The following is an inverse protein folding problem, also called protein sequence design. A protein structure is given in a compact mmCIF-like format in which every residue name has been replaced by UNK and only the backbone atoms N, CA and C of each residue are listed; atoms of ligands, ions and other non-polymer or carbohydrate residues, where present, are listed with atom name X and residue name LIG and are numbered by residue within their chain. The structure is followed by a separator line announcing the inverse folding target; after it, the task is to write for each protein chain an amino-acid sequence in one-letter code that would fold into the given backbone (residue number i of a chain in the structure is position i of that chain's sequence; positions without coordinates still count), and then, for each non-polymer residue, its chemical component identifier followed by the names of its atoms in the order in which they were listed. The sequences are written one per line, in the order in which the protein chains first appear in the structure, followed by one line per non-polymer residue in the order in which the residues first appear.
data_IF_058812649228
#
_entry.id   IF_058812649228
#
_cell.length_a   1.000
_cell.length_b   1.000
_cell.length_c   1.000
_cell.angle_alpha   90.00
_cell.angle_beta   90.00
_cell.angle_gamma   90.00
#
_symmetry.space_group_name_H-M   'P 1'
#
loop_
_entity.id
_entity.type
_entity.pdbx_description
1 polymer ?
#
# COMPACT_ATOMS: atom_id res chain seq x y z
N UNK A 1 1.13 -23.30 15.38
CA UNK A 1 0.19 -22.92 16.75
C UNK A 1 -1.12 -22.64 16.65
N UNK A 2 -1.56 -22.46 17.64
CA UNK A 2 -3.28 -22.51 17.81
C UNK A 2 -3.56 -21.35 17.51
N UNK A 3 -4.17 -20.34 17.57
CA UNK A 3 -4.76 -19.32 17.53
C UNK A 3 -6.78 -19.23 17.88
N UNK A 4 -6.95 -19.14 19.08
CA UNK A 4 -8.03 -19.35 19.86
C UNK A 4 -9.02 -18.80 20.74
N UNK A 5 -9.74 -18.36 20.65
CA UNK A 5 -10.61 -17.35 22.14
C UNK A 5 -11.05 -18.41 22.96
N UNK A 6 -11.00 -17.96 24.35
CA UNK A 6 -11.03 -19.08 25.28
C UNK A 6 -12.27 -19.55 25.78
N UNK A 7 -13.22 -18.72 24.67
CA UNK A 7 -14.74 -19.47 25.01
C UNK A 7 -15.02 -20.99 23.76
N UNK A 8 -13.88 -20.89 23.24
CA UNK A 8 -14.19 -22.63 22.71
C UNK A 8 -12.47 -23.21 22.99
N UNK A 9 -12.48 -23.36 24.07
CA UNK A 9 -10.89 -23.61 24.85
C UNK A 9 -11.02 -25.93 24.58
N UNK A 10 -12.51 -26.17 25.24
CA UNK A 10 -12.77 -27.50 25.04
C UNK A 10 -12.75 -28.44 23.61
N UNK A 11 -12.88 -27.31 22.70
CA UNK A 11 -12.89 -28.12 21.08
C UNK A 11 -11.38 -27.95 20.69
N UNK A 12 -10.80 -27.11 21.14
CA UNK A 12 -9.51 -26.92 20.81
C UNK A 12 -8.52 -27.91 21.24
N UNK A 13 -8.31 -28.62 22.28
CA UNK A 13 -7.69 -28.81 23.76
C UNK A 13 -8.13 -30.71 22.73
N UNK A 14 -9.25 -30.82 22.89
CA UNK A 14 -9.67 -31.71 21.80
C UNK A 14 -8.61 -32.13 20.89
N UNK A 15 -9.32 -31.02 19.62
CA UNK A 15 -8.32 -31.20 18.50
C UNK A 15 -6.75 -31.07 18.25
N UNK A 16 -6.11 -30.51 19.61
CA UNK A 16 -4.58 -30.57 20.15
C UNK A 16 -4.23 -31.97 20.79
N UNK A 17 -4.61 -32.55 21.49
CA UNK A 17 -4.79 -34.20 21.69
C UNK A 17 -4.78 -34.87 20.29
N UNK A 18 -5.52 -34.81 19.14
CA UNK A 18 -5.80 -35.66 18.34
C UNK A 18 -4.94 -35.67 17.45
N UNK A 19 -4.25 -33.62 17.28
CA UNK A 19 -2.85 -34.05 16.42
C UNK A 19 -1.42 -34.16 16.68
N UNK A 20 -1.64 -34.08 18.41
CA UNK A 20 -0.09 -34.82 19.32
C UNK A 20 -0.23 -36.35 19.47
N UNK A 21 -1.04 -37.00 18.96
CA UNK A 21 -1.10 -38.70 19.09
C UNK A 21 -0.82 -39.02 17.27
N UNK A 22 -0.97 -37.91 16.61
CA UNK A 22 -0.70 -38.30 15.29
C UNK A 22 0.95 -37.63 15.02
N UNK A 23 1.42 -36.94 16.04
CA UNK A 23 2.92 -37.06 15.96
C UNK A 23 2.80 -35.67 15.66
N UNK A 24 2.36 -34.20 15.98
CA UNK A 24 2.25 -32.85 15.50
C UNK A 24 2.56 -32.08 16.92
N UNK A 25 3.63 -31.62 16.69
CA UNK A 25 4.20 -30.35 18.13
C UNK A 25 3.38 -29.18 17.81
N UNK A 26 2.35 -29.07 19.15
CA UNK A 26 1.45 -27.96 18.30
C UNK A 26 1.45 -27.06 19.97
N UNK A 27 2.03 -26.10 19.70
CA UNK A 27 1.53 -24.73 20.21
C UNK A 27 0.10 -24.11 20.56
N UNK A 28 0.20 -24.31 22.17
CA UNK A 28 -1.09 -23.18 22.63
C UNK A 28 -0.93 -22.79 23.92
N UNK A 29 -1.26 -21.76 24.10
CA UNK A 29 -1.41 -20.66 25.36
C UNK A 29 -2.14 -21.70 26.38
N UNK A 30 -0.81 -22.32 26.86
CA UNK A 30 -1.36 -22.51 28.28
C UNK A 30 -0.35 -22.46 29.74
N UNK A 31 -0.78 -21.97 30.20
CA UNK A 31 -0.03 -21.07 31.61
C UNK A 31 1.31 -20.85 31.38
N UNK A 32 1.94 -20.31 30.24
CA UNK A 32 3.26 -19.12 30.42
C UNK A 32 2.80 -17.92 30.33
N UNK A 33 1.20 -17.39 30.29
CA UNK A 33 1.19 -15.63 30.46
C UNK A 33 1.24 -15.18 31.72
N UNK A 34 1.20 -16.40 32.75
CA UNK A 34 1.45 -16.26 34.50
C UNK A 34 2.59 -16.20 35.30
N UNK A 35 3.40 -16.44 34.14
CA UNK A 35 5.27 -15.79 34.66
C UNK A 35 5.68 -15.31 34.07
N UNK A 36 5.37 -14.52 33.05
CA UNK A 36 6.33 -13.77 31.84
C UNK A 36 5.40 -12.58 31.63
N UNK A 37 5.70 -11.54 32.46
CA UNK A 37 5.06 -10.22 32.67
C UNK A 37 4.94 -9.64 31.55
N UNK A 38 5.02 -9.96 30.50
CA UNK A 38 4.32 -9.29 29.06
C UNK A 38 3.71 -10.05 27.71
N UNK A 39 2.78 -9.91 27.82
CA UNK A 39 1.70 -10.61 26.73
C UNK A 39 2.16 -11.20 25.36
N UNK A 40 2.90 -9.59 24.81
CA UNK A 40 3.61 -9.69 23.31
C UNK A 40 4.91 -10.57 23.42
N UNK A 41 5.47 -11.01 24.97
CA UNK A 41 6.85 -11.72 24.45
C UNK A 41 6.47 -13.40 24.15
N UNK A 42 5.09 -13.82 24.74
CA UNK A 42 4.88 -15.33 25.13
C UNK A 42 4.29 -15.26 23.27
N UNK A 43 3.31 -15.07 22.70
CA UNK A 43 3.01 -14.22 21.44
C UNK A 43 3.93 -14.44 20.65
N UNK A 44 5.06 -13.29 20.86
CA UNK A 44 6.32 -13.03 19.47
C UNK A 44 6.98 -14.83 19.68
N UNK A 45 6.82 -15.52 20.70
CA UNK A 45 7.76 -16.73 20.19
C UNK A 45 6.82 -17.81 19.97
N UNK A 46 5.48 -17.84 20.30
CA UNK A 46 4.66 -18.99 20.13
C UNK A 46 4.38 -19.06 18.60
N UNK A 47 4.58 -17.68 18.00
CA UNK A 47 4.41 -17.15 16.47
C UNK A 47 5.93 -17.08 16.02
N UNK A 48 6.97 -17.24 16.08
CA UNK A 48 8.15 -16.96 15.66
C UNK A 48 8.63 -18.69 15.37
N UNK A 49 8.41 -19.51 16.36
CA UNK A 49 9.02 -21.06 16.52
C UNK A 49 7.94 -22.02 16.14
N UNK A 50 6.51 -21.51 15.94
CA UNK A 50 5.88 -22.14 14.92
C UNK A 50 5.72 -21.92 13.50
N UNK A 51 5.52 -23.35 12.39
CA UNK A 51 5.66 -23.27 11.30
C UNK A 51 4.64 -23.04 10.50
N UNK A 52 3.35 -23.19 10.96
CA UNK A 52 1.73 -22.70 10.96
C UNK A 52 1.20 -22.31 11.50
N UNK A 53 0.16 -21.54 11.55
CA UNK A 53 -0.82 -20.89 12.27
C UNK A 53 -2.18 -21.51 11.92
N UNK A 54 -2.86 -22.35 13.07
CA UNK A 54 -4.14 -22.84 13.14
C UNK A 54 -5.32 -21.95 13.86
N UNK A 55 -6.00 -21.31 13.06
CA UNK A 55 -6.72 -19.95 13.61
C UNK A 55 -8.54 -20.52 13.44
N UNK A 56 -8.78 -20.78 14.99
CA UNK A 56 -10.06 -21.23 15.55
C UNK A 56 -11.37 -20.48 15.16
N UNK A 57 -12.11 -19.95 13.79
CA UNK A 57 -12.90 -18.70 13.56
C UNK A 57 -14.14 -18.96 14.64
N UNK A 58 -14.73 -18.09 15.04
CA UNK A 58 -15.94 -18.47 15.90
C UNK A 58 -16.41 -16.77 16.47
N UNK A 59 -17.81 -16.52 16.60
CA UNK A 59 -18.21 -15.35 17.04
C UNK A 59 -17.24 -14.74 18.29
N UNK A 60 -16.97 -15.55 18.87
CA UNK A 60 -16.20 -14.98 20.04
C UNK A 60 -13.99 -15.10 19.75
N UNK A 61 -13.78 -15.53 18.79
CA UNK A 61 -12.71 -15.01 17.78
C UNK A 61 -12.75 -13.87 17.22
N UNK A 62 -13.50 -13.17 16.58
CA UNK A 62 -14.21 -12.04 16.06
C UNK A 62 -13.91 -10.77 17.04
N UNK A 63 -14.40 -10.86 18.59
CA UNK A 63 -14.51 -10.26 19.39
C UNK A 63 -13.20 -9.97 20.39
N UNK A 64 -11.95 -10.76 20.12
CA UNK A 64 -10.97 -11.10 21.14
C UNK A 64 -10.04 -10.39 20.77
N UNK A 65 -9.60 -9.23 20.98
CA UNK A 65 -8.40 -8.20 20.43
C UNK A 65 -6.86 -9.38 20.74
N UNK A 66 -6.84 -10.25 21.43
CA UNK A 66 -5.41 -11.25 21.60
C UNK A 66 -5.96 -11.84 20.38
N UNK A 67 -6.72 -12.41 19.36
CA UNK A 67 -6.99 -13.06 18.68
C UNK A 67 -6.55 -12.34 17.18
N UNK A 68 -7.25 -11.21 17.39
CA UNK A 68 -6.99 -10.46 16.38
C UNK A 68 -6.12 -9.67 16.01
N UNK A 69 -5.16 -10.07 17.11
CA UNK A 69 -3.35 -9.47 17.30
C UNK A 69 -2.42 -11.04 16.50
N UNK A 70 -2.76 -11.83 17.46
CA UNK A 70 -2.28 -12.88 16.68
C UNK A 70 -2.37 -13.44 15.24
N UNK A 71 -3.76 -13.38 14.69
CA UNK A 71 -3.90 -13.53 13.45
C UNK A 71 -3.34 -12.37 12.28
N UNK A 72 -3.67 -10.93 12.50
CA UNK A 72 -2.94 -9.86 12.12
C UNK A 72 -0.99 -10.61 11.75
N UNK A 73 -0.67 -10.64 12.96
CA UNK A 73 0.95 -10.78 13.24
C UNK A 73 1.02 -12.17 12.24
N UNK A 74 0.48 -13.13 11.94
CA UNK A 74 0.73 -14.49 11.58
C UNK A 74 0.42 -13.81 10.25
N UNK A 75 -0.12 -13.03 9.59
CA UNK A 75 -0.55 -12.68 7.97
C UNK A 75 0.85 -11.45 7.46
N UNK A 76 0.62 -10.77 8.57
CA UNK A 76 1.79 -9.95 8.28
C UNK A 76 3.56 -10.52 7.90
N UNK A 77 3.75 -11.66 8.82
CA UNK A 77 4.73 -12.67 8.63
C UNK A 77 5.07 -13.29 7.63
N UNK A 78 3.68 -13.26 6.88
CA UNK A 78 3.35 -14.32 5.84
C UNK A 78 3.63 -15.94 6.43
N UNK A 79 2.63 -16.01 7.48
CA UNK A 79 3.12 -17.91 7.82
C UNK A 79 1.76 -17.96 7.60
N UNK A 80 2.14 -19.81 7.13
CA UNK A 80 0.54 -19.94 6.57
C UNK A 80 -0.64 -20.44 7.48
N UNK A 81 -1.45 -19.75 7.34
CA UNK A 81 -2.60 -20.06 8.27
C UNK A 81 -3.56 -20.46 7.42
N UNK A 82 -3.89 -21.90 8.26
CA UNK A 82 -4.91 -22.37 8.07
C UNK A 82 -6.21 -22.25 9.24
N UNK A 83 -7.47 -21.70 8.49
CA UNK A 83 -8.74 -21.18 9.06
C UNK A 83 -9.63 -22.17 9.48
N UNK A 84 -9.88 -22.82 10.90
CA UNK A 84 -11.18 -23.69 11.36
C UNK A 84 -11.82 -23.11 12.11
N UNK A 85 -13.37 -23.40 10.95
CA UNK A 85 -14.36 -22.71 11.50
C UNK A 85 -15.26 -23.51 12.16
N UNK A 86 -15.62 -22.48 13.89
CA UNK A 86 -16.09 -23.75 14.87
C UNK A 86 -18.10 -23.28 14.65
N UNK A 87 -17.99 -22.18 14.52
CA UNK A 87 -19.54 -21.84 14.57
C UNK A 87 -19.92 -20.89 13.31
N UNK A 88 -21.44 -20.58 12.57
CA UNK A 88 -21.83 -20.14 11.73
C UNK A 88 -20.98 -18.69 12.04
N UNK A 89 -20.86 -18.26 12.61
CA UNK A 89 -20.53 -16.43 12.52
C UNK A 89 -21.42 -15.37 12.54
N UNK A 90 -21.54 -14.41 12.64
CA UNK A 90 -21.08 -13.31 11.58
C UNK A 90 -19.33 -13.27 11.84
N UNK A 91 -18.59 -13.34 10.47
CA UNK A 91 -17.01 -13.55 10.48
C UNK A 91 -16.53 -12.15 9.72
N UNK A 92 -15.98 -11.36 10.39
CA UNK A 92 -15.32 -10.13 9.64
C UNK A 92 -14.25 -9.61 9.37
N UNK A 93 -13.43 -9.61 10.22
CA UNK A 93 -11.98 -9.44 10.14
C UNK A 93 -11.30 -10.13 9.93
N UNK A 94 -11.70 -11.77 10.61
CA UNK A 94 -10.58 -13.00 10.48
C UNK A 94 -10.77 -13.41 8.94
N UNK A 95 -12.30 -13.35 8.42
CA UNK A 95 -12.55 -13.24 6.81
C UNK A 95 -11.08 -13.07 5.77
N UNK A 96 -11.19 -11.75 6.19
CA UNK A 96 -10.38 -10.91 5.37
C UNK A 96 -8.91 -11.43 5.72
N UNK A 97 -8.52 -11.54 6.48
CA UNK A 97 -6.84 -11.96 6.39
C UNK A 97 -7.05 -13.56 5.66
N UNK A 98 -7.96 -14.57 6.21
CA UNK A 98 -8.10 -16.29 5.62
C UNK A 98 -8.65 -16.05 4.29
N UNK A 99 -8.55 -14.93 4.00
CA UNK A 99 -9.79 -14.96 2.71
C UNK A 99 -8.48 -15.72 1.23
N UNK A 100 -9.32 -16.59 1.08
CA UNK A 100 -8.56 -17.56 -0.28
C UNK A 100 -7.85 -18.69 0.59
N UNK A 101 -8.01 -18.95 2.05
CA UNK A 101 -7.34 -20.22 2.46
C UNK A 101 -8.28 -21.59 2.39
N UNK A 102 -8.19 -22.72 2.65
CA UNK A 102 -8.71 -23.35 2.88
C UNK A 102 -9.56 -23.77 3.92
N UNK A 103 -10.84 -23.72 4.56
CA UNK A 103 -11.64 -24.09 5.34
C UNK A 103 -11.62 -25.32 5.56
N UNK A 104 -11.31 -25.56 6.92
CA UNK A 104 -11.82 -26.74 7.79
C UNK A 104 -13.17 -26.39 8.57
N UNK A 105 -14.60 -26.63 7.92
CA UNK A 105 -15.55 -26.72 8.91
C UNK A 105 -15.99 -27.45 9.36
N UNK A 106 -15.97 -26.78 11.11
CA UNK A 106 -16.17 -27.59 12.72
C UNK A 106 -17.09 -26.71 13.27
N UNK A 107 -18.56 -26.54 12.64
CA UNK A 107 -19.43 -25.92 13.11
C UNK A 107 -20.35 -26.15 13.12
N UNK A 108 -20.59 -27.53 12.31
CA UNK A 108 -21.44 -28.61 12.42
C UNK A 108 -21.73 -29.54 13.25
N UNK A 109 -22.87 -29.52 14.23
CA UNK A 109 -23.39 -30.59 15.13
C UNK A 109 -23.10 -32.34 14.84
N UNK A 110 -23.72 -32.08 13.58
CA UNK A 110 -23.81 -33.68 12.99
C UNK A 110 -22.30 -34.35 12.21
N UNK A 111 -21.42 -33.52 11.83
CA UNK A 111 -20.38 -34.26 11.57
C UNK A 111 -19.71 -35.11 12.17
N UNK A 112 -18.84 -36.16 11.52
CA UNK A 112 -18.09 -36.94 12.48
C UNK A 112 -16.24 -35.94 12.55
N UNK A 113 -16.64 -35.87 13.95
CA UNK A 113 -15.23 -35.47 14.14
C UNK A 113 -14.12 -35.81 14.05
N UNK A 114 -13.55 -37.00 13.94
CA UNK A 114 -12.69 -37.54 13.49
C UNK A 114 -12.03 -36.88 11.78
N UNK A 115 -13.10 -37.20 10.86
CA UNK A 115 -13.47 -36.69 9.38
C UNK A 115 -12.74 -35.16 9.60
N UNK A 116 -13.22 -34.63 10.62
CA UNK A 116 -12.82 -32.77 10.27
C UNK A 116 -11.02 -33.09 10.99
N UNK A 117 -10.96 -33.58 11.59
CA UNK A 117 -9.46 -33.81 11.74
C UNK A 117 -8.43 -34.23 10.78
N UNK A 118 -9.24 -34.94 10.62
CA UNK A 118 -8.49 -35.72 8.77
C UNK A 118 -8.46 -34.67 8.00
N UNK A 119 -9.49 -33.59 7.76
CA UNK A 119 -9.97 -32.41 6.61
C UNK A 119 -8.71 -31.21 7.04
N UNK A 120 -8.55 -31.35 8.92
CA UNK A 120 -7.31 -29.97 9.28
C UNK A 120 -5.96 -30.48 9.06
N UNK A 121 -5.72 -31.93 9.28
CA UNK A 121 -4.48 -32.38 8.98
C UNK A 121 -4.14 -32.55 7.82
N UNK A 122 -4.97 -32.83 6.41
CA UNK A 122 -4.45 -32.43 5.18
C UNK A 122 -4.35 -31.07 4.16
N UNK A 123 -4.91 -29.75 5.35
CA UNK A 123 -4.75 -28.72 4.83
C UNK A 123 -3.17 -28.27 5.60
N UNK A 124 -2.82 -28.71 6.65
CA UNK A 124 -2.11 -28.09 7.60
C UNK A 124 -0.82 -28.68 6.45
N UNK A 125 -0.67 -30.04 5.80
CA UNK A 125 0.25 -30.75 5.66
C UNK A 125 0.28 -30.54 3.93
N UNK A 126 -0.48 -29.77 3.34
CA UNK A 126 -0.44 -29.42 2.24
C UNK A 126 -0.14 -27.34 2.47
N UNK A 127 0.06 -27.02 3.12
CA UNK A 127 0.48 -26.11 3.73
C UNK A 127 2.28 -25.69 3.93
N UNK A 128 2.38 -27.10 4.84
CA UNK A 128 3.78 -27.42 4.90
C UNK A 128 4.56 -28.12 3.71
N UNK A 129 3.98 -28.26 3.03
CA UNK A 129 4.33 -28.82 1.18
C UNK A 129 5.09 -27.64 0.54
N UNK A 130 3.81 -26.75 0.30
CA UNK A 130 4.46 -25.70 -0.28
C UNK A 130 4.93 -24.74 0.51
N UNK A 131 5.17 -24.17 1.70
CA UNK A 131 6.50 -23.62 2.00
C UNK A 131 7.74 -24.70 1.96
N UNK A 132 7.70 -25.95 2.08
CA UNK A 132 9.29 -26.91 1.80
C UNK A 132 9.78 -26.18 0.20
N UNK A 133 8.82 -26.18 -1.04
CA UNK A 133 8.82 -25.74 -2.06
C UNK A 133 9.54 -24.40 -2.49
N UNK A 134 8.96 -23.76 -2.13
CA UNK A 134 9.33 -21.94 -2.25
C UNK A 134 11.21 -21.89 -1.51
N UNK A 135 11.35 -23.17 -1.03
CA UNK A 135 13.15 -22.80 -0.48
C UNK A 135 13.86 -23.18 -1.32
N UNK A 136 13.67 -23.78 -2.96
CA UNK A 136 14.91 -23.84 -3.83
C UNK A 136 14.84 -22.90 -4.61
N UNK A 137 16.25 -22.58 -4.64
CA UNK A 137 16.87 -21.68 -5.31
C UNK A 137 16.89 -22.10 -7.01
N UNK A 138 15.88 -20.69 -8.17
CA UNK A 138 16.21 -20.40 -9.50
C UNK A 138 17.03 -20.13 -10.29
N UNK A 139 16.95 -20.61 -11.60
CA UNK A 139 18.22 -20.08 -12.48
C UNK A 139 18.12 -18.25 -13.22
N UNK A 140 19.06 -17.69 -13.44
CA UNK A 140 18.43 -16.60 -14.55
C UNK A 140 18.48 -16.21 -15.70
N UNK A 141 17.91 -15.39 -16.07
CA UNK A 141 17.09 -14.95 -17.52
C UNK A 141 18.23 -14.22 -18.78
N UNK A 142 18.03 -14.18 -19.81
CA UNK A 142 19.14 -14.01 -20.01
C UNK A 142 18.57 -12.58 -21.34
N UNK A 143 18.96 -11.34 -21.25
CA UNK A 143 18.81 -9.73 -22.06
C UNK A 143 18.83 -9.93 -23.60
N UNK A 144 18.04 -9.75 -24.34
CA UNK A 144 18.29 -9.32 -25.88
C UNK A 144 18.37 -8.27 -26.02
N UNK A 145 18.76 -6.70 -26.77
CA UNK A 145 19.06 -5.72 -27.05
C UNK A 145 18.59 -5.76 -28.31
N UNK A 146 17.44 -4.42 -29.08
CA UNK A 146 17.02 -4.03 -30.27
C UNK A 146 17.63 -2.63 -30.43
N UNK A 147 18.06 -2.39 -31.45
CA UNK A 147 18.83 -0.84 -32.00
C UNK A 147 18.18 -0.33 -33.03
N UNK A 148 17.58 0.96 -33.03
CA UNK A 148 17.18 1.81 -34.45
C UNK A 148 17.30 2.96 -34.37
N UNK A 149 18.47 3.78 -35.44
CA UNK A 149 18.71 4.94 -35.77
C UNK A 149 18.01 5.80 -36.84
N UNK A 150 17.93 7.20 -36.59
CA UNK A 150 17.84 8.09 -37.56
C UNK A 150 16.50 8.44 -38.46
N UNK A 151 16.40 9.70 -39.11
CA UNK A 151 16.94 10.54 -38.68
C UNK A 151 16.40 12.59 -38.79
N UNK A 152 16.70 13.45 -37.75
CA UNK A 152 16.69 15.14 -38.17
C UNK A 152 15.54 15.40 -38.39
N UNK A 153 14.94 16.74 -37.52
CA UNK A 153 14.33 17.97 -38.67
C UNK A 153 14.67 19.41 -37.83
N UNK A 154 15.53 20.19 -38.60
CA UNK A 154 15.77 21.64 -37.79
C UNK A 154 14.75 22.44 -37.20
N UNK A 155 15.59 23.54 -37.05
CA UNK A 155 14.65 24.77 -35.88
C UNK A 155 14.13 25.10 -34.69
N UNK A 156 14.75 25.82 -33.53
CA UNK A 156 14.47 27.20 -33.69
C UNK A 156 15.43 27.19 -32.08
N UNK A 157 16.68 27.95 -32.13
CA UNK A 157 17.36 28.48 -30.86
C UNK A 157 16.41 28.74 -29.34
N UNK A 158 16.50 27.81 -28.67
CA UNK A 158 16.46 27.91 -27.45
C UNK A 158 17.98 27.23 -26.55
N UNK A 159 18.22 27.33 -25.69
CA UNK A 159 19.32 26.80 -24.76
C UNK A 159 19.29 24.92 -24.97
N UNK A 160 20.68 25.01 -25.08
CA UNK A 160 20.03 23.08 -24.72
C UNK A 160 19.16 22.56 -23.51
N UNK A 161 18.64 22.33 -23.40
CA UNK A 161 17.92 21.66 -22.45
C UNK A 161 18.58 20.39 -22.27
N UNK A 162 19.13 19.70 -21.06
CA UNK A 162 19.56 18.78 -20.72
C UNK A 162 18.39 17.62 -21.03
N UNK A 163 19.48 17.00 -21.67
CA UNK A 163 18.97 15.58 -21.86
C UNK A 163 18.24 14.40 -20.96
N UNK A 164 17.31 13.85 -20.70
CA UNK A 164 16.40 12.96 -20.10
C UNK A 164 17.67 11.78 -18.90
N UNK A 165 18.61 11.63 -19.89
CA UNK A 165 19.69 11.22 -19.66
C UNK A 165 20.56 11.70 -18.48
N UNK A 166 20.92 12.33 -18.87
CA UNK A 166 21.82 13.70 -17.69
C UNK A 166 21.07 14.33 -16.66
N UNK A 167 19.85 14.39 -16.60
CA UNK A 167 19.03 14.66 -15.66
C UNK A 167 18.93 13.61 -14.48
N UNK A 168 18.60 12.25 -15.22
CA UNK A 168 18.37 11.22 -14.80
C UNK A 168 19.65 10.87 -13.17
N UNK A 169 20.80 11.07 -14.13
CA UNK A 169 21.97 10.82 -13.74
C UNK A 169 22.05 12.12 -12.20
N UNK A 170 21.69 13.21 -12.65
CA UNK A 170 22.14 14.24 -11.71
C UNK A 170 20.92 14.41 -10.70
N UNK A 171 20.02 14.14 -10.33
CA UNK A 171 19.00 13.90 -9.60
C UNK A 171 18.50 12.25 -9.30
N UNK A 172 19.19 11.20 -10.01
CA UNK A 172 19.21 9.92 -9.45
C UNK A 172 17.62 9.52 -8.78
N UNK A 173 16.66 9.66 -9.71
CA UNK A 173 15.36 9.81 -9.13
C UNK A 173 15.45 8.54 -8.74
N UNK A 174 13.91 8.10 -8.18
CA UNK A 174 13.64 7.00 -7.42
C UNK A 174 12.97 6.15 -9.36
N UNK A 175 12.89 4.70 -8.92
CA UNK A 175 12.30 4.28 -10.57
C UNK A 175 10.45 4.45 -10.70
N UNK A 176 10.77 5.11 -12.01
CA UNK A 176 9.56 6.28 -11.89
C UNK A 176 8.55 5.01 -13.29
N UNK A 177 9.48 4.40 -13.88
CA UNK A 177 8.85 2.85 -14.59
C UNK A 177 8.40 1.95 -13.59
N UNK A 178 8.85 1.87 -13.27
CA UNK A 178 8.39 0.51 -11.24
C UNK A 178 6.90 1.30 -11.29
N UNK A 179 7.39 2.45 -10.44
CA UNK A 179 6.20 3.55 -9.61
C UNK A 179 5.04 3.67 -10.84
N UNK A 180 5.30 3.75 -11.90
CA UNK A 180 3.85 3.85 -13.00
C UNK A 180 3.23 2.37 -13.09
N UNK A 181 4.17 1.20 -12.99
CA UNK A 181 3.39 0.04 -12.66
C UNK A 181 2.56 -0.16 -11.63
N UNK A 182 3.20 0.41 -10.48
CA UNK A 182 2.93 0.18 -9.16
C UNK A 182 1.20 0.72 -9.34
N UNK A 183 1.16 2.09 -9.59
CA UNK A 183 0.42 2.64 -10.02
C UNK A 183 -0.64 2.00 -11.00
N UNK A 184 -0.58 1.78 -12.09
CA UNK A 184 -1.58 0.64 -12.84
C UNK A 184 -2.00 -0.51 -12.24
N UNK A 185 -1.05 -1.04 -11.63
CA UNK A 185 -1.56 -2.63 -10.99
C UNK A 185 -2.72 -2.04 -9.59
N UNK A 186 -2.62 -1.06 -9.34
CA UNK A 186 -3.48 -0.48 -7.57
C UNK A 186 -4.77 0.47 -8.34
N UNK A 187 -4.64 0.88 -9.35
CA UNK A 187 -5.74 1.47 -9.90
C UNK A 187 -6.63 0.34 -10.57
N UNK A 188 -5.98 -0.52 -11.11
CA UNK A 188 -7.12 -1.91 -11.73
C UNK A 188 -7.67 -2.53 -10.70
N UNK A 189 -7.48 -2.62 -9.30
CA UNK A 189 -8.16 -2.70 -8.21
C UNK A 189 -8.92 -2.29 -7.75
N UNK A 190 -9.44 -0.57 -8.00
CA UNK A 190 -10.24 -0.57 -8.19
C UNK A 190 -11.90 -0.58 -8.56
N UNK A 191 -13.13 -1.24 -7.68
CA UNK A 191 -14.16 -1.75 -8.09
C UNK A 191 -14.81 0.04 -8.52
N UNK A 192 -15.84 -0.46 -9.99
CA UNK A 192 -16.63 1.15 -10.33
C UNK A 192 -17.23 1.05 -9.67
N UNK A 193 -17.90 2.16 -9.21
CA UNK A 193 -19.19 2.99 -8.24
C UNK A 193 -18.56 2.95 -6.78
N UNK A 194 -17.11 2.50 -6.69
CA UNK A 194 -16.61 2.98 -5.11
C UNK A 194 -15.23 4.02 -5.57
N UNK A 195 -15.89 4.79 -4.23
CA UNK A 195 -14.78 6.32 -4.10
C UNK A 195 -15.19 7.14 -4.92
N UNK A 196 -16.43 6.88 -6.18
CA UNK A 196 -16.33 7.98 -7.11
C UNK A 196 -16.98 9.51 -6.18
N UNK A 197 -17.14 9.87 -5.10
CA UNK A 197 -18.18 10.52 -4.38
C UNK A 197 -16.81 11.33 -3.89
N UNK A 198 -15.68 10.71 -3.39
CA UNK A 198 -14.22 10.91 -3.12
C UNK A 198 -13.32 11.55 -4.51
N UNK A 199 -13.64 10.39 -5.47
CA UNK A 199 -12.71 11.57 -6.74
C UNK A 199 -13.57 12.93 -7.36
N UNK A 200 -15.11 12.99 -6.93
CA UNK A 200 -15.69 14.12 -7.45
C UNK A 200 -15.31 15.60 -6.76
N UNK A 201 -15.52 14.62 -5.22
CA UNK A 201 -14.45 16.20 -4.21
C UNK A 201 -13.25 16.91 -4.31
N UNK A 202 -12.00 15.12 -4.59
CA UNK A 202 -11.06 16.25 -5.09
C UNK A 202 -10.74 16.80 -6.80
N UNK A 203 -11.61 16.40 -7.32
CA UNK A 203 -11.69 17.33 -8.72
C UNK A 203 -12.20 19.02 -8.90
N UNK A 204 -13.50 19.03 -7.52
CA UNK A 204 -13.97 19.90 -7.03
C UNK A 204 -13.26 20.74 -6.56
N UNK A 205 -12.30 20.21 -5.84
CA UNK A 205 -11.18 21.24 -5.22
C UNK A 205 -10.02 21.23 -6.05
N UNK A 206 -9.23 20.54 -6.93
CA UNK A 206 -8.26 20.45 -8.21
C UNK A 206 -8.89 21.94 -8.74
N UNK A 207 -10.04 21.66 -9.36
CA UNK A 207 -10.47 22.55 -10.60
C UNK A 207 -10.43 24.46 -9.78
N UNK A 208 -11.10 24.44 -8.32
CA UNK A 208 -11.54 25.59 -7.96
C UNK A 208 -10.24 26.69 -7.31
N UNK A 209 -9.79 27.65 -8.36
CA UNK A 209 -8.62 28.45 -7.56
C UNK A 209 -8.22 29.11 -6.77
N UNK A 210 -9.76 28.78 -5.78
CA UNK A 210 -10.13 29.74 -4.19
C UNK A 210 -9.98 28.37 -3.42
N UNK A 211 -9.93 27.53 -3.45
CA UNK A 211 -9.89 26.32 -2.33
C UNK A 211 -8.30 26.90 -2.11
N UNK A 212 -8.07 25.71 -0.56
CA UNK A 212 -6.65 25.68 -0.13
C UNK A 212 -5.82 24.85 -1.20
N UNK A 213 -4.41 25.17 -1.59
CA UNK A 213 -3.49 24.57 -1.71
C UNK A 213 -3.05 23.06 -1.49
N UNK A 214 -3.68 22.85 -0.57
CA UNK A 214 -3.90 21.12 0.09
C UNK A 214 -5.06 20.59 0.06
N UNK A 215 -4.97 19.11 -0.29
CA UNK A 215 -5.69 18.75 -0.44
C UNK A 215 -5.24 17.15 0.40
N UNK A 216 -5.64 16.92 1.40
CA UNK A 216 -5.44 16.19 2.52
C UNK A 216 -6.51 14.60 2.91
N UNK A 217 -5.77 13.41 2.31
CA UNK A 217 -6.62 12.62 2.27
C UNK A 217 -6.25 11.58 3.96
N UNK A 218 -6.81 11.62 4.92
CA UNK A 218 -6.51 11.55 5.78
C UNK A 218 -6.96 9.81 5.94
N UNK A 219 -6.36 8.72 5.81
CA UNK A 219 -6.62 7.08 6.61
C UNK A 219 -5.96 6.37 7.35
N UNK A 220 -6.81 5.50 8.03
CA UNK A 220 -5.96 4.22 8.60
C UNK A 220 -4.95 3.21 7.51
N UNK A 221 -4.15 2.39 7.73
CA UNK A 221 -4.04 1.35 6.55
C UNK A 221 -5.55 0.08 6.07
N UNK A 222 -5.05 -0.16 5.11
CA UNK A 222 -6.07 -0.45 4.61
C UNK A 222 -7.29 -0.12 3.97
N UNK A 223 -7.32 1.35 4.11
CA UNK A 223 -9.01 2.11 3.71
C UNK A 223 -8.75 2.45 2.71
N UNK A 224 -8.05 2.25 1.81
CA UNK A 224 -7.68 2.21 0.04
C UNK A 224 -7.03 3.27 -0.28
N UNK A 225 -6.42 4.35 0.25
CA UNK A 225 -5.64 5.44 -0.04
C UNK A 225 -5.38 5.37 -1.39
N UNK A 226 -4.17 4.45 -1.43
CA UNK A 226 -3.44 4.38 -2.26
C UNK A 226 -4.54 3.96 -3.86
N UNK A 227 -5.25 3.38 -3.58
CA UNK A 227 -6.69 3.08 -4.62
C UNK A 227 -6.90 4.68 -5.03
N UNK A 228 -7.24 5.27 -4.11
CA UNK A 228 -7.48 6.82 -4.72
C UNK A 228 -6.42 7.59 -5.16
N UNK A 229 -5.52 7.51 -4.49
CA UNK A 229 -4.35 8.32 -5.18
C UNK A 229 -4.00 7.79 -6.58
N UNK A 230 -3.91 6.66 -6.91
CA UNK A 230 -3.47 6.07 -8.34
C UNK A 230 -5.29 6.31 -9.27
N UNK A 231 -6.08 6.75 -8.53
CA UNK A 231 -7.12 6.84 -9.52
C UNK A 231 -7.44 8.33 -10.10
N UNK A 232 -6.98 9.27 -9.00
CA UNK A 232 -6.59 10.49 -8.92
C UNK A 232 -5.16 10.99 -9.94
N UNK A 233 -4.38 9.99 -9.98
CA UNK A 233 -3.33 10.33 -10.88
C UNK A 233 -4.06 9.91 -12.25
N UNK A 234 -4.23 9.09 -12.80
CA UNK A 234 -5.22 8.63 -13.72
C UNK A 234 -6.26 9.82 -14.39
N UNK A 235 -7.02 10.13 -13.76
CA UNK A 235 -7.66 11.37 -13.95
C UNK A 235 -6.86 12.65 -14.42
N UNK A 236 -6.23 12.97 -13.16
CA UNK A 236 -4.74 14.05 -13.48
C UNK A 236 -3.91 13.86 -14.82
N UNK A 237 -3.53 12.59 -14.73
CA UNK A 237 -3.01 12.64 -16.29
C UNK A 237 -4.05 12.91 -17.67
N UNK A 238 -5.08 12.12 -17.51
CA UNK A 238 -6.41 12.41 -18.51
C UNK A 238 -6.71 13.68 -18.69
N UNK A 239 -6.47 14.60 -17.84
CA UNK A 239 -6.43 16.27 -18.17
C UNK A 239 -5.59 16.88 -17.88
N UNK A 240 -4.59 16.00 -18.52
CA UNK A 240 -3.51 17.24 -18.49
C UNK A 240 -2.83 18.29 -17.48
N UNK A 241 -3.31 18.37 -16.27
CA UNK A 241 -2.95 18.99 -14.77
C UNK A 241 -2.23 18.12 -14.14
N UNK A 242 -2.00 17.06 -14.24
CA UNK A 242 -0.68 16.17 -13.30
C UNK A 242 0.76 16.62 -13.87
N UNK A 243 1.33 17.19 -12.62
CA UNK A 243 2.93 17.84 -12.47
C UNK A 243 3.54 16.52 -12.26
N UNK A 244 3.55 15.89 -10.94
CA UNK A 244 4.51 15.26 -10.84
C UNK A 244 3.79 14.23 -9.38
N UNK A 245 4.15 13.08 -9.50
CA UNK A 245 4.03 12.07 -8.53
C UNK A 245 4.77 11.73 -7.90
N UNK A 246 4.72 11.34 -6.41
CA UNK A 246 5.21 10.25 -5.78
C UNK A 246 4.60 9.42 -4.67
N UNK A 247 4.61 7.90 -4.91
CA UNK A 247 4.38 7.10 -3.92
C UNK A 247 5.24 6.12 -2.79
N UNK A 248 4.90 6.88 -1.60
CA UNK A 248 5.91 6.92 -0.56
C UNK A 248 6.20 5.41 -0.20
N UNK A 249 7.08 4.15 0.39
CA UNK A 249 6.88 2.73 -0.08
C UNK A 249 7.72 2.28 1.38
N UNK A 250 7.41 1.69 2.47
CA UNK A 250 8.42 2.24 3.92
C UNK A 250 9.48 1.20 3.22
N UNK A 251 8.75 -0.19 2.68
CA UNK A 251 10.06 -1.34 2.64
C UNK A 251 10.69 -1.20 1.03
N UNK A 252 11.15 0.16 0.83
CA UNK A 252 12.00 0.26 -0.34
C UNK A 252 12.45 1.58 -0.40
N UNK A 253 13.53 1.54 -0.53
CA UNK A 253 14.95 2.31 -0.04
C UNK A 253 14.92 3.65 -0.62
N UNK A 254 14.28 3.88 -1.97
CA UNK A 254 13.91 5.07 -3.02
C UNK A 254 12.70 5.51 -2.72
N UNK A 255 11.91 4.76 -2.01
CA UNK A 255 10.65 5.22 -2.07
C UNK A 255 9.88 5.76 -0.67
N UNK A 256 11.24 5.47 0.69
CA UNK A 256 11.21 6.35 1.77
C UNK A 256 12.67 7.16 1.65
N UNK A 257 12.51 7.48 0.91
CA UNK A 257 13.89 8.40 1.23
C UNK A 257 12.95 10.25 0.59
N UNK A 258 13.23 10.82 1.73
CA UNK A 258 12.75 12.21 1.30
C UNK A 258 13.71 13.33 0.37
N UNK A 259 14.85 13.00 0.41
CA UNK A 259 15.29 13.40 -0.78
C UNK A 259 15.27 12.87 -2.38
N UNK A 260 15.32 11.46 -2.18
CA UNK A 260 14.72 11.35 -3.50
C UNK A 260 13.20 11.50 -3.76
N UNK A 261 12.06 11.45 -2.72
CA UNK A 261 11.29 12.33 -3.44
C UNK A 261 11.21 13.50 -3.83
N UNK A 262 11.60 14.49 -3.03
CA UNK A 262 12.15 15.77 -4.20
C UNK A 262 12.92 15.59 -5.32
N UNK A 263 13.87 15.06 -5.35
CA UNK A 263 14.57 14.54 -6.53
C UNK A 263 13.58 14.42 -7.59
N UNK A 264 12.92 13.13 -7.02
CA UNK A 264 12.09 12.29 -8.41
C UNK A 264 10.79 13.30 -8.50
N UNK A 265 10.10 14.35 -7.84
CA UNK A 265 8.75 14.90 -8.16
C UNK A 265 10.08 16.33 -9.15
N UNK A 266 10.89 16.79 -8.61
CA UNK A 266 12.41 17.31 -9.57
C UNK A 266 12.37 17.41 -10.94
N UNK A 267 12.45 16.07 -11.26
CA UNK A 267 12.71 14.87 -12.12
C UNK A 267 11.45 15.07 -13.37
N UNK A 268 10.23 14.54 -12.72
CA UNK A 268 9.16 14.82 -13.80
C UNK A 268 9.20 15.43 -14.11
N UNK A 269 8.64 17.11 -13.29
CA UNK A 269 8.72 18.22 -13.93
C UNK A 269 9.66 18.63 -15.00
N UNK A 270 10.82 18.41 -14.69
CA UNK A 270 11.88 19.07 -15.86
C UNK A 270 11.44 17.66 -17.05
N UNK A 271 11.55 16.42 -17.10
CA UNK A 271 10.50 16.08 -17.73
C UNK A 271 9.56 16.70 -18.98
N UNK A 272 8.37 17.28 -18.31
CA UNK A 272 7.56 18.00 -18.36
C UNK A 272 7.60 19.51 -19.33
N UNK A 273 8.28 20.43 -18.50
CA UNK A 273 8.57 21.93 -18.58
C UNK A 273 10.30 22.19 -18.83
N UNK A 274 10.31 22.64 -20.24
CA UNK A 274 12.05 23.24 -20.37
C UNK A 274 12.50 24.40 -18.94
N UNK A 275 11.42 25.07 -18.35
CA UNK A 275 11.72 25.63 -17.52
C UNK A 275 12.17 25.17 -16.67
N UNK A 276 11.68 24.05 -16.21
CA UNK A 276 12.04 22.86 -14.82
C UNK A 276 13.55 22.63 -14.99
N UNK A 277 14.17 21.91 -16.17
CA UNK A 277 15.33 21.57 -17.09
C UNK A 277 16.00 22.40 -16.89
N UNK A 278 15.84 24.07 -17.50
CA UNK A 278 16.67 25.07 -17.31
C UNK A 278 17.30 25.52 -15.64
N UNK A 279 16.71 25.66 -14.90
CA UNK A 279 16.22 25.67 -13.23
C UNK A 279 17.51 24.95 -13.03
N UNK A 280 17.81 23.62 -13.35
CA UNK A 280 18.17 22.35 -12.70
C UNK A 280 19.69 22.50 -12.85
N UNK A 281 19.76 22.96 -14.53
CA UNK A 281 21.16 23.05 -15.25
C UNK A 281 21.91 24.37 -14.23
N UNK A 282 21.07 25.25 -14.26
CA UNK A 282 21.53 26.23 -13.31
C UNK A 282 22.11 26.29 -12.18
N UNK A 283 21.49 25.65 -11.19
CA UNK A 283 22.01 25.39 -10.05
C UNK A 283 22.90 24.20 -9.78
N UNK A 284 22.84 23.48 -10.74
CA UNK A 284 24.21 22.51 -10.52
C UNK A 284 25.67 23.01 -11.02
N UNK A 285 25.42 24.55 -12.04
CA UNK A 285 26.35 24.86 -12.56
C UNK A 285 26.53 25.93 -11.42
N UNK A 286 25.96 26.94 -10.39
CA UNK A 286 26.22 26.96 -9.13
C UNK A 286 26.77 26.73 -8.50
N UNK A 287 26.56 25.43 -7.62
CA UNK A 287 26.90 24.63 -6.64
C UNK A 287 26.68 23.61 -7.08
N UNK A 288 27.67 22.80 -7.37
CA UNK A 288 28.44 21.48 -8.17
C UNK A 288 28.00 20.95 -6.82
N UNK A 289 27.45 19.84 -7.21
CA UNK A 289 26.97 18.33 -6.44
C UNK A 289 25.99 18.89 -5.12
N UNK A 290 25.29 20.20 -5.04
CA UNK A 290 24.06 20.45 -4.43
C UNK A 290 23.26 19.22 -4.78
N UNK A 291 22.74 18.79 -6.07
CA UNK A 291 21.82 17.87 -6.64
C UNK A 291 21.72 16.68 -6.02
N UNK A 292 22.97 16.05 -5.46
CA UNK A 292 23.30 15.07 -4.27
C UNK A 292 23.59 14.87 -3.09
N UNK A 293 23.00 16.26 -2.59
CA UNK A 293 23.00 16.14 -1.13
C UNK A 293 21.72 15.49 -0.52
N UNK A 294 22.24 14.81 0.81
CA UNK A 294 21.02 13.78 1.45
C UNK A 294 20.31 15.09 2.42
N UNK A 295 20.26 16.35 2.30
CA UNK A 295 19.22 16.98 2.97
C UNK A 295 17.85 17.62 2.33
N UNK A 296 16.69 16.75 3.03
CA UNK A 296 15.70 17.10 2.02
C UNK A 296 14.94 18.47 1.88
N UNK A 297 15.09 19.24 2.85
CA UNK A 297 15.05 20.36 3.57
C UNK A 297 15.47 21.73 2.56
N UNK A 298 16.62 21.28 1.96
CA UNK A 298 17.55 22.35 0.98
C UNK A 298 17.22 21.68 -0.14
N UNK A 299 17.23 20.48 -0.60
CA UNK A 299 16.70 20.07 -1.93
C UNK A 299 15.23 20.86 -1.95
N UNK A 300 14.48 20.75 -1.22
CA UNK A 300 13.07 21.04 -1.33
C UNK A 300 12.60 22.68 -1.44
N UNK A 301 13.91 23.30 -0.34
CA UNK A 301 13.24 24.67 -1.13
C UNK A 301 14.42 25.24 -2.41
N UNK A 302 15.60 24.82 -2.81
CA UNK A 302 16.16 25.46 -4.02
C UNK A 302 15.50 24.53 -4.90
N UNK A 303 14.71 23.19 -5.18
CA UNK A 303 14.80 22.20 -6.19
C UNK A 303 13.42 22.11 -6.72
N UNK A 304 12.22 22.60 -5.51
CA UNK A 304 10.89 22.65 -5.71
C UNK A 304 10.96 23.94 -5.73
N UNK A 305 10.30 24.49 -4.54
CA UNK A 305 9.97 25.88 -4.87
C UNK A 305 10.78 27.15 -5.56
N UNK A 306 12.37 26.87 -5.37
CA UNK A 306 12.88 27.88 -7.07
C UNK A 306 12.27 27.16 -8.56
N UNK A 307 11.79 26.07 -8.36
CA UNK A 307 11.50 25.29 -9.98
C UNK A 307 9.95 25.73 -10.31
N UNK A 308 9.00 25.97 -9.02
CA UNK A 308 7.96 26.02 -9.12
C UNK A 308 7.79 27.23 -9.41
N UNK A 309 8.23 28.31 -9.05
CA UNK A 309 8.18 30.02 -9.45
C UNK A 309 8.81 30.14 -10.85
N UNK A 310 9.30 29.34 -11.78
CA UNK A 310 9.90 29.74 -12.68
C UNK A 310 8.74 28.79 -13.91
N UNK A 311 7.86 28.14 -13.60
CA UNK A 311 6.61 27.05 -14.01
C UNK A 311 5.60 28.57 -14.23
N UNK A 312 5.57 29.26 -13.38
CA UNK A 312 4.09 30.20 -13.38
C UNK A 312 3.57 30.41 -14.51
N UNK A 313 5.04 30.88 -15.25
CA UNK A 313 5.16 31.38 -16.78
C UNK A 313 4.50 30.45 -18.03
N UNK A 314 5.22 29.09 -17.57
CA UNK A 314 4.87 28.22 -18.44
C UNK A 314 3.90 27.35 -18.67
N UNK A 315 3.14 27.47 -17.28
CA UNK A 315 1.94 26.54 -16.77
C UNK A 315 0.53 27.50 -17.14
N UNK A 316 0.74 29.05 -17.92
CA UNK A 316 -0.52 29.26 -18.75
C UNK A 316 -1.77 29.60 -17.14
N UNK A 317 -2.97 29.13 -17.76
CA UNK A 317 -4.25 29.07 -16.82
C UNK A 317 -4.36 27.36 -16.40
N UNK A 318 -3.37 26.96 -17.01
CA UNK A 318 -3.80 25.46 -15.83
C UNK A 318 -3.28 25.34 -14.23
N UNK A 319 -4.16 25.02 -13.82
CA UNK A 319 -3.75 24.23 -12.02
C UNK A 319 -2.56 22.70 -12.65
N UNK A 320 -1.90 22.92 -11.87
CA UNK A 320 -0.51 22.36 -11.93
C UNK A 320 -0.72 21.38 -10.41
N UNK A 321 -1.11 20.15 -10.51
CA UNK A 321 -1.36 18.83 -9.00
C UNK A 321 0.22 18.37 -9.45
N UNK A 322 0.62 18.01 -7.71
CA UNK A 322 1.45 17.22 -7.51
C UNK A 322 0.91 16.34 -6.41
N UNK A 323 1.04 14.83 -6.68
CA UNK A 323 0.30 13.92 -5.98
C UNK A 323 1.55 13.72 -4.62
N UNK A 324 1.09 13.24 -3.80
CA UNK A 324 2.05 12.26 -2.22
C UNK A 324 1.84 11.54 -1.64
N UNK A 325 1.33 10.21 -2.63
CA UNK A 325 0.87 8.97 -1.86
C UNK A 325 1.61 8.55 -0.57
N UNK A 326 0.64 7.90 0.51
CA UNK A 326 1.39 7.40 1.96
C UNK A 326 2.57 7.86 2.20
N UNK A 327 2.49 9.30 2.64
CA UNK A 327 3.69 10.56 2.75
C UNK A 327 3.99 9.93 4.51
N UNK A 328 3.37 9.15 5.46
CA UNK A 328 3.47 8.82 6.56
C UNK A 328 4.75 7.37 6.03
N UNK A 329 4.89 6.97 5.11
CA UNK A 329 5.93 6.03 4.69
C UNK A 329 7.31 6.65 4.03
N UNK A 330 7.48 7.77 4.23
CA UNK A 330 8.19 8.53 3.68
C UNK A 330 9.21 9.24 5.17
N UNK A 331 10.37 8.60 4.98
CA UNK A 331 11.27 8.84 6.32
C UNK A 331 11.29 8.06 7.47
N UNK A 332 11.75 7.66 8.45
CA UNK A 332 11.35 6.90 9.79
C UNK A 332 10.66 8.27 10.63
N UNK A 333 9.69 7.79 11.28
CA UNK A 333 8.95 8.41 12.45
C UNK A 333 9.87 8.83 13.16
N UNK A 334 10.38 9.98 13.71
CA UNK A 334 11.30 11.06 14.39
C UNK A 334 12.68 11.14 13.88
N UNK A 335 13.04 10.58 12.99
CA UNK A 335 14.32 10.81 12.49
C UNK A 335 14.38 12.44 12.13
N UNK A 336 15.59 12.99 11.63
CA UNK A 336 15.88 14.48 11.95
C UNK A 336 15.36 14.43 10.06
N UNK A 337 15.56 14.26 9.25
CA UNK A 337 15.62 14.02 8.09
C UNK A 337 13.73 14.61 7.75
N UNK A 338 13.16 13.61 8.05
CA UNK A 338 12.08 13.83 7.92
C UNK A 338 11.48 14.78 8.46
N UNK A 339 12.26 15.47 9.80
CA UNK A 339 11.20 16.56 10.20
C UNK A 339 12.01 17.81 9.75
N UNK A 340 12.80 17.74 9.11
CA UNK A 340 13.19 18.78 8.62
C UNK A 340 12.82 18.89 7.09
N UNK A 341 12.06 17.80 6.66
CA UNK A 341 11.33 17.82 5.55
C UNK A 341 10.11 18.29 5.60
N UNK A 342 9.47 17.23 6.66
CA UNK A 342 8.00 18.25 6.65
C UNK A 342 7.69 18.87 7.05
N UNK A 343 8.76 20.40 8.05
CA UNK A 343 8.85 21.40 8.32
C UNK A 343 9.05 22.37 7.28
N UNK A 344 9.91 22.10 6.26
CA UNK A 344 10.13 22.61 4.87
C UNK A 344 8.92 22.89 4.07
N UNK A 345 8.36 21.70 4.06
CA UNK A 345 6.97 21.38 3.12
C UNK A 345 5.63 22.27 4.01
N UNK A 346 5.78 22.35 5.41
CA UNK A 346 4.86 22.97 6.00
C UNK A 346 4.96 24.38 5.91
N UNK A 347 6.33 24.85 5.49
CA UNK A 347 6.27 26.71 5.67
C UNK A 347 6.59 26.57 4.36
N UNK A 348 6.22 26.02 3.22
CA UNK A 348 6.21 26.16 1.31
C UNK A 348 5.18 27.34 1.42
N UNK A 349 5.65 28.63 0.27
CA UNK A 349 5.08 28.91 -0.33
C UNK A 349 4.63 28.52 -1.64
N UNK A 350 3.23 27.92 -1.77
CA UNK A 350 3.46 27.67 -3.19
C UNK A 350 2.42 28.33 -4.09
N UNK A 351 2.91 28.61 -5.27
CA UNK A 351 2.09 29.47 -6.23
C UNK A 351 0.90 29.24 -6.11
N UNK A 352 -0.13 30.10 -7.12
CA UNK A 352 -1.24 30.41 -6.31
C UNK A 352 -2.04 29.10 -7.24
N UNK A 353 -1.11 28.60 -8.64
CA UNK A 353 -1.73 27.32 -9.52
C UNK A 353 -1.16 26.21 -9.31
N UNK A 354 -0.06 26.27 -8.12
CA UNK A 354 0.36 24.33 -7.38
C UNK A 354 -0.67 24.04 -6.12
N UNK A 355 -0.59 22.76 -6.69
CA UNK A 355 -1.79 22.25 -5.70
C UNK A 355 -1.03 20.87 -5.29
N UNK A 356 -1.09 20.37 -3.89
CA UNK A 356 -0.78 19.31 -3.28
C UNK A 356 -1.70 18.17 -3.12
N UNK A 357 -1.51 17.00 -3.61
CA UNK A 357 -2.63 15.78 -3.03
C UNK A 357 -2.05 15.01 -2.14
N UNK A 358 -2.08 15.09 -0.80
CA UNK A 358 -1.45 14.51 0.12
C UNK A 358 -2.18 13.51 0.90
N UNK A 359 -1.64 12.17 0.79
CA UNK A 359 -2.38 10.96 1.47
C UNK A 359 -1.54 10.61 2.93
N UNK A 360 -1.87 10.43 3.70
CA UNK A 360 -1.20 9.55 4.98
C UNK A 360 -2.21 9.27 5.77
N UNK A 361 -1.48 8.32 7.09
CA UNK A 361 -2.16 8.29 8.17
C UNK A 361 -2.22 9.96 9.32
N UNK A 362 -2.69 10.03 10.48
CA UNK A 362 -2.70 11.61 10.95
C UNK A 362 -1.72 11.27 11.90
N UNK A 363 -0.01 10.83 11.75
CA UNK A 363 0.96 11.28 12.27
C UNK A 363 0.91 12.73 12.87
N UNK A 364 1.76 12.55 14.06
CA UNK A 364 1.46 14.41 15.11
C UNK A 364 2.56 14.98 13.90
N UNK A 365 3.27 14.52 13.62
CA UNK A 365 4.67 15.71 12.72
C UNK A 365 3.99 16.03 11.42
N UNK A 366 3.43 15.03 10.33
CA UNK A 366 2.57 15.33 9.76
C UNK A 366 1.09 16.36 9.33
N UNK A 367 0.43 15.91 10.39
CA UNK A 367 -0.37 17.09 11.29
C UNK A 367 -0.24 18.18 11.69
N UNK A 368 0.72 18.50 12.21
CA UNK A 368 1.37 19.59 12.81
C UNK A 368 1.62 20.44 11.42
N UNK A 369 2.60 20.11 10.37
CA UNK A 369 3.15 20.51 9.32
C UNK A 369 2.04 21.18 8.42
N UNK A 370 1.08 20.48 7.89
CA UNK A 370 -0.12 20.38 6.75
C UNK A 370 -0.79 21.09 7.43
N UNK A 371 -1.29 20.96 8.58
CA UNK A 371 -2.38 22.21 8.77
C UNK A 371 -2.00 23.51 8.60
N UNK A 372 -0.82 23.95 8.76
CA UNK A 372 -0.60 25.28 8.36
C UNK A 372 -1.30 25.76 6.90
N UNK A 373 -1.17 25.11 6.24
CA UNK A 373 -2.09 24.77 4.91
C UNK A 373 -4.02 25.52 5.11
N UNK A 374 -4.03 25.26 6.11
CA UNK A 374 -5.42 24.87 6.39
C UNK A 374 -5.94 24.31 5.09
N UNK A 375 -5.59 22.85 5.43
CA UNK A 375 -6.01 21.91 3.96
C UNK A 375 -7.10 21.67 3.64
N UNK A 376 -7.95 21.39 2.69
CA UNK A 376 -9.24 20.46 2.31
C UNK A 376 -8.70 19.22 2.72
N UNK A 377 -9.28 18.50 3.93
CA UNK A 377 -8.80 17.64 4.63
C UNK A 377 -10.41 16.76 4.49
N UNK A 378 -10.30 15.40 4.22
CA UNK A 378 -11.04 14.14 4.54
C UNK A 378 -10.15 13.05 5.02
N UNK A 379 -11.12 12.81 6.04
CA UNK A 379 -11.00 11.52 7.40
C UNK A 379 -11.38 10.75 6.50
N UNK A 380 -11.15 9.21 5.97
CA UNK A 380 -11.81 8.30 5.76
C UNK A 380 -12.71 7.24 7.10
N UNK A 381 -13.40 7.89 7.44
CA UNK A 381 -14.15 6.64 8.63
C UNK A 381 -14.78 5.78 7.83
N UNK A 382 -14.89 4.98 9.18
CA UNK A 382 -16.29 4.02 8.70
C UNK A 382 -17.89 4.45 8.08
N UNK A 383 -18.38 5.18 8.66
CA UNK A 383 -19.74 5.80 8.13
C UNK A 383 -19.33 6.20 6.50
N UNK A 384 -18.03 7.26 6.04
CA UNK A 384 -18.38 7.94 4.82
C UNK A 384 -17.78 6.90 3.46
N UNK A 385 -17.21 5.51 4.19
CA UNK A 385 -16.82 4.11 3.99
C UNK A 385 -17.63 2.95 3.74
N UNK A 386 -18.73 3.22 3.92
CA UNK A 386 -20.04 2.16 4.34
C UNK A 386 -20.49 1.62 2.95
N UNK A 387 -21.38 2.55 2.39
CA UNK A 387 -21.66 2.46 0.89
C UNK A 387 -20.24 1.64 0.23
N UNK A 388 -19.21 2.58 0.01
CA UNK A 388 -18.40 1.56 -0.78
C UNK A 388 -17.60 0.13 -0.70
N UNK A 389 -18.00 -0.16 1.08
CA UNK A 389 -17.17 -1.74 1.66
C UNK A 389 -18.37 -2.65 1.17
N UNK A 390 -19.63 -1.85 1.11
CA UNK A 390 -20.83 -2.91 0.70
C UNK A 390 -20.58 -3.63 -0.71
N UNK A 391 -20.89 -2.22 -1.61
CA UNK A 391 -20.58 -2.36 -2.88
C UNK A 391 -19.54 -3.16 -3.18
N UNK A 392 -18.42 -3.31 -2.51
CA UNK A 392 -16.94 -4.11 -2.52
C UNK A 392 -17.24 -5.89 -2.28
N UNK A 393 -17.99 -5.32 -0.86
CA UNK A 393 -18.31 -6.96 -0.43
C UNK A 393 -19.09 -7.88 -1.50
N UNK A 394 -20.08 -6.94 -2.20
CA UNK A 394 -21.37 -7.56 -3.18
C UNK A 394 -20.80 -7.82 -4.59
N UNK A 395 -19.68 -7.50 -4.83
CA UNK A 395 -19.32 -7.37 -6.20
C UNK A 395 -18.13 -8.71 -6.07
N UNK A 396 -17.73 -9.20 -4.83
CA UNK A 396 -16.40 -10.53 -4.19
C UNK A 396 -17.42 -11.64 -4.29
N UNK A 397 -18.74 -11.37 -4.02
CA UNK A 397 -19.67 -12.67 -3.31
C UNK A 397 -20.39 -12.75 -4.89
N UNK A 398 -20.69 -12.00 -5.89
CA UNK A 398 -21.35 -12.46 -7.19
C UNK A 398 -20.30 -12.92 -7.67
N UNK A 399 -19.15 -11.93 -8.36
CA UNK A 399 -18.13 -12.65 -8.87
C UNK A 399 -17.58 -14.04 -8.58
N UNK A 400 -17.66 -14.82 -7.34
CA UNK A 400 -17.52 -16.13 -6.95
C UNK A 400 -18.97 -17.38 -7.60
N UNK A 401 -20.20 -16.78 -7.34
CA UNK A 401 -21.29 -17.27 -7.73
C UNK A 401 -21.19 -17.90 -8.96
N UNK A 402 -20.96 -16.27 -9.64
CA UNK A 402 -20.56 -16.35 -11.16
C UNK A 402 -19.86 -17.29 -11.69
N UNK A 403 -18.53 -17.89 -10.94
CA UNK A 403 -17.43 -18.80 -11.37
C UNK A 403 -18.05 -19.88 -11.07
N UNK A 404 -18.67 -20.09 -10.36
CA UNK A 404 -19.00 -21.36 -9.86
C UNK A 404 -20.02 -21.95 -10.87
N UNK A 405 -20.95 -21.26 -11.29
CA UNK A 405 -21.81 -21.62 -12.05
C UNK A 405 -20.83 -21.87 -13.77
N UNK A 406 -20.28 -20.99 -13.66
CA UNK A 406 -19.82 -20.84 -15.03
C UNK A 406 -18.93 -22.37 -15.13
N UNK A 407 -18.10 -22.98 -14.09
CA UNK A 407 -17.50 -24.09 -13.99
C UNK A 407 -18.32 -24.96 -14.03
N UNK A 408 -19.17 -25.10 -13.35
CA UNK A 408 -20.06 -26.13 -13.59
C UNK A 408 -20.90 -26.51 -14.86
N UNK A 409 -21.02 -25.50 -15.69
CA UNK A 409 -21.97 -25.45 -17.02
C UNK A 409 -20.43 -25.73 -18.26
N UNK A 410 -19.15 -25.44 -17.99
CA UNK A 410 -18.06 -25.63 -18.35
C UNK A 410 -17.54 -27.46 -18.15
N UNK A 411 -17.95 -27.59 -16.88
CA UNK A 411 -17.86 -29.20 -16.60
C UNK A 411 -18.98 -29.71 -17.15
N UNK A 412 -20.76 -29.86 -17.13
CA UNK A 412 -21.20 -30.39 -18.24
C UNK A 412 -21.29 -30.18 -19.34
N UNK A 413 -20.79 -29.09 -20.12
CA UNK A 413 -20.98 -29.07 -21.60
C UNK A 413 -19.54 -30.16 -22.17
N UNK A 414 -18.71 -30.40 -21.17
CA UNK A 414 -17.94 -31.34 -21.60
C UNK A 414 -18.05 -33.02 -20.99
N UNK A 415 -19.12 -33.47 -20.74
CA UNK A 415 -20.05 -34.04 -20.77
C UNK A 415 -20.83 -34.94 -21.30
N UNK A 416 -21.29 -33.64 -22.23
CA UNK A 416 -21.91 -34.28 -23.37
C UNK A 416 -20.89 -33.92 -24.76
#
# INVERSE_FOLDING_TARGET
MFSYSWANKDKVLQTKTELEKRGYSVWLDEQRMARIGNIYEGMYDGLNNSKIVCSFLSVHYETSANCKRELCFASDRKKPIVPVRLDSGPFTWSHVITAGALYVNMSDAYADWNEKINELVANVEAALNRLNQQLSPQPPIAQQQQNVVSPAVVASVTPPVMSNTELQTLLKPANITKMANDVDEVFRKRLPGTRDWLLADVKEWADDVKSSSVFWLVASAGAGKSVVAASVIRELEAASTLGAYFVSKADQADRNDASCLVRTIAYQLALKFPAAARHINELEKQEAGFLATANPSLLFQKLIIGLLEKLEAEMGDRNLIIVLDALDECGTPGSRDRGDFLSALGNAVLPRKVKLLVTSRPEVDIRQELKKFDPYMIELNEERSMADLFLFAESRVTAKFYRATKDDNLQRARRL
#
